data_IF_635880696558
#
_entry.id   IF_635880696558
#
_cell.length_a   1.000
_cell.length_b   1.000
_cell.length_c   1.000
_cell.angle_alpha   90.00
_cell.angle_beta   90.00
_cell.angle_gamma   90.00
#
_symmetry.space_group_name_H-M   'P 1'
#
loop_
_entity.id
_entity.type
_entity.pdbx_description
1 polymer ?
#
# COMPACT_ATOMS: atom_id res chain seq x y z
N UNK A 1 14.21 6.91 8.21
CA UNK A 1 12.64 7.40 7.66
C UNK A 1 11.20 6.63 8.66
N UNK A 2 11.36 7.68 9.30
CA UNK A 2 9.79 6.80 10.38
C UNK A 2 8.77 7.58 10.67
N UNK A 3 7.77 7.29 11.05
CA UNK A 3 6.63 8.15 11.64
C UNK A 3 6.59 8.60 12.95
N UNK A 4 6.68 9.94 13.12
CA UNK A 4 7.22 10.30 14.81
C UNK A 4 6.03 10.95 15.25
N UNK A 5 5.34 11.28 14.27
CA UNK A 5 4.08 11.99 15.18
C UNK A 5 2.95 12.31 14.58
N UNK A 6 1.63 11.79 15.02
CA UNK A 6 0.60 11.65 14.86
C UNK A 6 -0.43 12.77 15.33
N UNK A 7 -1.66 13.56 14.53
CA UNK A 7 -2.26 14.43 15.46
C UNK A 7 -3.64 14.70 14.47
N UNK A 8 -4.48 14.60 15.20
CA UNK A 8 -5.89 14.31 14.59
C UNK A 8 -7.09 15.75 15.39
N UNK A 9 -7.32 15.79 14.92
CA UNK A 9 -8.76 16.76 14.85
C UNK A 9 -10.38 16.04 14.24
N UNK A 10 -10.97 15.88 15.23
CA UNK A 10 -12.44 15.80 14.70
C UNK A 10 -12.52 14.48 13.58
N UNK A 11 -11.77 13.45 13.90
CA UNK A 11 -11.74 12.21 13.48
C UNK A 11 -12.63 11.26 14.20
N UNK A 12 -13.91 10.59 13.84
CA UNK A 12 -14.27 9.56 14.32
C UNK A 12 -14.95 10.09 15.64
N UNK A 13 -14.50 8.94 16.59
CA UNK A 13 -14.73 9.58 18.69
C UNK A 13 -13.54 10.17 19.02
N UNK A 14 -12.41 10.75 18.37
CA UNK A 14 -11.42 11.82 18.41
C UNK A 14 -11.89 12.74 18.02
N UNK A 15 -12.19 13.95 18.92
CA UNK A 15 -12.04 15.57 19.06
C UNK A 15 -10.32 16.15 18.75
N UNK A 16 -9.40 15.65 19.57
CA UNK A 16 -8.32 16.25 19.59
C UNK A 16 -7.39 15.24 20.08
N UNK A 17 -6.41 14.87 19.58
CA UNK A 17 -5.13 13.75 19.94
C UNK A 17 -3.67 14.04 19.13
N UNK A 18 -2.75 14.33 20.05
CA UNK A 18 -1.39 14.36 19.64
C UNK A 18 -0.75 13.07 20.06
N UNK A 19 -0.23 12.06 19.51
CA UNK A 19 0.93 10.91 19.81
C UNK A 19 1.81 10.74 19.21
N UNK A 20 3.37 11.30 19.40
CA UNK A 20 4.78 10.97 19.29
C UNK A 20 4.80 9.16 19.18
N UNK A 21 5.57 9.30 17.98
CA UNK A 21 5.51 7.53 17.63
C UNK A 21 7.49 7.89 17.68
N UNK A 22 8.16 6.40 18.40
CA UNK A 22 8.93 6.01 18.21
C UNK A 22 9.36 4.54 17.31
N UNK A 23 10.45 4.03 17.23
CA UNK A 23 10.55 2.75 16.33
C UNK A 23 9.97 1.28 16.37
N UNK A 24 9.61 1.68 17.64
CA UNK A 24 8.66 0.91 18.14
C UNK A 24 7.29 1.07 19.44
N UNK A 25 6.32 1.18 19.17
CA UNK A 25 5.26 2.37 19.64
C UNK A 25 4.20 1.07 19.76
N UNK A 26 3.74 0.94 21.32
CA UNK A 26 2.91 0.27 22.28
C UNK A 26 1.28 0.95 21.97
N UNK A 27 0.47 0.56 21.80
CA UNK A 27 -0.57 1.69 21.88
C UNK A 27 -1.64 0.47 22.74
N UNK A 28 -2.15 1.15 24.09
CA UNK A 28 -2.94 0.15 24.83
C UNK A 28 -4.12 0.98 25.97
N UNK A 29 -4.89 0.30 26.05
CA UNK A 29 -6.21 0.92 26.58
C UNK A 29 -7.95 0.18 26.23
N UNK A 30 -8.34 0.05 27.06
CA UNK A 30 -9.98 -0.12 27.17
C UNK A 30 -10.45 -0.72 25.70
N UNK A 31 -11.39 -1.59 25.42
CA UNK A 31 -12.16 -1.36 24.52
C UNK A 31 -13.13 -0.28 23.84
N UNK A 32 -12.96 0.19 22.48
CA UNK A 32 -13.48 1.76 22.11
C UNK A 32 -13.25 2.85 22.39
N UNK A 33 -11.48 2.73 23.26
CA UNK A 33 -10.95 3.91 23.67
C UNK A 33 -10.26 4.96 22.05
N UNK A 34 -10.84 4.45 21.03
CA UNK A 34 -10.13 5.03 19.77
C UNK A 34 -9.18 4.64 19.48
N UNK A 35 -8.44 2.95 19.94
CA UNK A 35 -6.91 2.91 19.32
C UNK A 35 -6.69 2.35 17.55
N UNK A 36 -8.30 1.89 17.17
CA UNK A 36 -8.10 1.44 16.02
C UNK A 36 -8.35 2.43 15.15
N UNK A 37 -8.95 3.63 15.62
CA UNK A 37 -9.01 4.91 15.05
C UNK A 37 -7.93 5.98 14.48
N UNK A 38 -7.18 5.80 15.31
CA UNK A 38 -5.61 6.00 15.50
C UNK A 38 -4.73 5.60 14.28
N UNK A 39 -5.24 3.56 14.24
CA UNK A 39 -4.42 3.16 13.17
C UNK A 39 -5.20 3.54 12.12
N UNK A 40 -6.37 3.59 12.23
CA UNK A 40 -7.33 4.12 10.59
C UNK A 40 -6.75 5.55 10.45
N UNK A 41 -6.47 6.33 11.27
CA UNK A 41 -5.81 7.97 10.84
C UNK A 41 -4.83 7.53 10.05
N UNK A 42 -3.79 6.67 10.30
CA UNK A 42 -2.72 6.73 9.65
C UNK A 42 -2.60 6.07 8.44
N UNK A 43 -3.66 4.78 8.94
CA UNK A 43 -3.84 4.22 7.08
C UNK A 43 -4.62 5.32 6.36
N UNK A 44 -5.57 5.72 6.56
CA UNK A 44 -6.34 7.09 5.71
C UNK A 44 -4.92 8.49 4.69
N UNK A 45 -4.08 8.67 5.86
CA UNK A 45 -3.21 9.19 5.11
C UNK A 45 -1.87 9.22 4.26
N UNK A 46 -1.87 7.71 4.81
CA UNK A 46 -0.90 6.84 3.26
C UNK A 46 -1.68 6.28 2.58
N UNK A 47 -2.93 6.18 2.48
CA UNK A 47 -3.64 5.58 1.60
C UNK A 47 -3.35 6.03 0.06
N UNK A 48 -3.98 5.08 -1.23
CA UNK A 48 -3.25 5.52 -2.44
C UNK A 48 -4.49 6.47 -3.30
N UNK A 49 -5.76 6.39 -2.30
CA UNK A 49 -6.95 7.15 -2.11
C UNK A 49 -6.13 9.10 -1.87
N UNK A 50 -5.53 8.95 -0.98
CA UNK A 50 -4.90 10.49 -1.04
C UNK A 50 -4.26 11.29 -2.54
N UNK A 51 -5.22 12.31 -3.32
CA UNK A 51 -5.14 12.81 -4.11
C UNK A 51 -6.08 12.58 -5.19
N UNK A 52 -6.96 12.03 -4.44
CA UNK A 52 -7.75 11.41 -5.66
C UNK A 52 -9.10 12.44 -5.06
N UNK A 53 -10.03 13.24 -6.31
CA UNK A 53 -11.28 14.19 -6.45
C UNK A 53 -12.32 13.36 -5.77
N UNK A 54 -12.41 11.92 -5.26
CA UNK A 54 -13.47 11.60 -4.65
C UNK A 54 -13.12 11.76 -3.34
N UNK A 55 -14.22 11.85 -2.24
CA UNK A 55 -13.98 11.92 -0.74
C UNK A 55 -13.17 10.77 -0.57
N UNK A 56 -12.09 11.39 0.56
CA UNK A 56 -11.03 10.18 0.91
C UNK A 56 -12.39 10.01 2.52
N UNK A 57 -12.93 10.64 3.00
CA UNK A 57 -14.23 10.50 4.27
C UNK A 57 -15.00 10.34 4.11
N UNK A 58 -15.69 9.39 4.25
CA UNK A 58 -16.72 9.33 4.37
C UNK A 58 -17.84 9.87 5.28
N UNK A 59 -19.13 10.00 5.41
CA UNK A 59 -20.24 10.69 6.75
C UNK A 59 -19.51 9.84 8.10
N UNK A 60 -19.59 8.75 8.24
CA UNK A 60 -18.81 8.17 9.59
C UNK A 60 -17.47 8.69 9.89
N UNK A 61 -17.03 9.25 9.36
CA UNK A 61 -15.50 9.58 9.56
C UNK A 61 -15.38 10.67 10.40
N UNK A 62 -16.53 11.82 10.31
CA UNK A 62 -16.72 12.65 10.81
C UNK A 62 -17.04 12.45 12.54
N UNK A 63 -16.56 13.95 13.49
CA UNK A 63 -17.20 13.78 14.62
C UNK A 63 -18.39 14.38 15.17
N UNK A 64 -19.48 13.76 15.36
CA UNK A 64 -20.53 14.63 15.58
C UNK A 64 -20.73 14.48 16.88
N UNK A 65 -21.47 16.00 17.35
CA UNK A 65 -22.26 16.18 18.88
C UNK A 65 -23.26 15.19 18.57
N UNK A 66 -23.83 15.25 20.01
CA UNK A 66 -25.20 14.23 20.27
C UNK A 66 -26.28 14.69 19.31
N UNK A 67 -26.29 16.02 18.75
CA UNK A 67 -27.48 16.22 17.97
C UNK A 67 -27.07 16.88 16.35
N UNK A 68 -25.37 16.69 15.91
CA UNK A 68 -24.48 16.82 15.25
C UNK A 68 -25.17 16.44 13.50
N UNK A 69 -25.11 16.80 12.94
CA UNK A 69 -25.31 16.63 11.36
C UNK A 69 -24.08 16.08 10.42
N UNK A 70 -23.54 15.05 9.71
CA UNK A 70 -22.34 15.35 9.30
C UNK A 70 -21.77 16.61 7.92
N UNK A 71 -22.53 16.84 7.59
CA UNK A 71 -22.56 18.67 6.76
C UNK A 71 -22.40 19.38 7.82
N UNK A 72 -22.86 19.56 8.82
CA UNK A 72 -22.03 20.52 9.85
C UNK A 72 -20.88 20.31 11.04
N UNK A 73 -20.83 19.38 10.58
CA UNK A 73 -19.63 18.72 11.51
C UNK A 73 -18.05 19.47 11.29
N UNK A 74 -17.49 19.82 12.21
CA UNK A 74 -16.07 20.26 12.17
C UNK A 74 -15.10 19.52 11.18
N UNK A 75 -14.46 20.60 10.50
CA UNK A 75 -13.48 19.43 9.36
C UNK A 75 -12.84 18.78 10.28
N UNK A 76 -12.49 17.45 9.67
CA UNK A 76 -11.53 16.95 9.90
C UNK A 76 -9.87 17.35 9.13
N UNK A 77 -9.06 17.04 10.91
CA UNK A 77 -7.56 17.34 9.92
C UNK A 77 -6.69 15.66 10.66
N UNK A 78 -5.73 15.13 9.93
CA UNK A 78 -5.55 13.83 10.44
C UNK A 78 -3.70 14.96 9.64
N UNK A 79 -2.54 15.05 10.70
CA UNK A 79 -1.48 15.33 10.77
C UNK A 79 -0.57 14.43 10.48
N UNK A 80 0.19 13.23 10.08
CA UNK A 80 0.97 12.32 9.97
C UNK A 80 2.88 13.11 9.74
N UNK A 81 3.66 13.30 10.72
CA UNK A 81 4.92 13.78 10.73
C UNK A 81 5.91 13.09 10.73
N UNK A 82 6.76 12.69 9.61
CA UNK A 82 7.85 11.87 8.90
C UNK A 82 8.89 12.28 9.59
N UNK A 83 10.04 11.28 10.28
CA UNK A 83 11.01 11.92 10.58
C UNK A 83 12.52 11.07 10.45
N UNK A 84 13.57 11.90 10.42
CA UNK A 84 14.87 11.08 10.52
C UNK A 84 15.17 10.30 11.81
N UNK A 85 15.80 9.29 11.56
CA UNK A 85 16.26 8.75 12.62
C UNK A 85 17.40 9.04 13.66
N UNK A 86 18.32 9.42 12.41
CA UNK A 86 19.62 9.81 12.67
C UNK A 86 20.46 11.16 11.87
N UNK A 87 20.96 12.17 12.25
CA UNK A 87 21.33 12.95 11.03
C UNK A 87 21.91 12.31 9.67
N UNK A 88 21.54 12.82 8.54
CA UNK A 88 22.20 12.53 7.35
C UNK A 88 21.96 10.94 6.99
N UNK A 89 20.85 10.48 7.46
CA UNK A 89 19.71 9.23 7.21
C UNK A 89 19.42 9.42 6.36
N UNK A 90 18.46 10.60 5.52
CA UNK A 90 18.31 10.69 4.68
C UNK A 90 18.98 11.10 3.23
N UNK A 91 19.72 10.03 1.95
CA UNK A 91 20.14 10.79 0.86
C UNK A 91 19.63 11.54 0.48
N UNK A 92 20.80 12.20 -0.10
CA UNK A 92 20.74 13.36 -1.29
C UNK A 92 19.33 13.55 -2.15
N UNK A 93 19.33 11.76 -2.72
CA UNK A 93 18.72 11.33 -3.51
C UNK A 93 17.17 11.65 -3.34
N UNK A 94 16.93 11.67 -2.14
CA UNK A 94 15.48 10.81 -1.37
C UNK A 94 15.37 12.92 -1.25
N UNK A 95 16.07 13.66 -0.72
CA UNK A 95 15.68 15.02 -0.44
C UNK A 95 15.43 15.48 -1.21
N UNK A 96 16.16 15.26 -2.63
CA UNK A 96 16.01 16.35 -4.15
C UNK A 96 14.58 15.83 -4.61
N UNK A 97 13.95 14.84 -4.06
CA UNK A 97 12.73 14.40 -4.82
C UNK A 97 11.44 14.41 -4.18
N UNK A 98 12.06 14.63 -2.62
CA UNK A 98 10.84 15.44 -2.05
C UNK A 98 10.93 17.02 -2.14
N UNK A 99 11.93 17.28 -2.50
CA UNK A 99 11.86 19.09 -3.13
C UNK A 99 11.82 19.74 -1.52
N UNK A 100 10.47 20.61 -2.12
CA UNK A 100 10.55 21.78 -0.77
C UNK A 100 9.41 21.07 0.03
N UNK A 101 9.02 20.48 0.25
CA UNK A 101 8.24 19.54 1.36
C UNK A 101 8.98 19.14 2.74
N UNK A 102 10.46 19.04 2.55
CA UNK A 102 11.64 19.02 3.32
C UNK A 102 11.94 20.07 3.97
N UNK A 103 11.83 19.99 5.51
CA UNK A 103 11.77 21.37 6.55
C UNK A 103 12.86 20.34 6.88
N UNK A 104 13.34 21.21 8.44
CA UNK A 104 14.48 20.78 9.54
C UNK A 104 13.47 20.97 10.63
N UNK A 105 13.05 19.91 11.55
CA UNK A 105 12.68 20.12 13.11
C UNK A 105 13.60 20.58 13.74
N UNK A 106 12.75 21.41 15.31
CA UNK A 106 13.91 22.13 16.44
C UNK A 106 15.34 21.25 16.86
N UNK A 107 15.70 19.91 16.69
CA UNK A 107 16.49 19.00 16.84
C UNK A 107 17.51 18.95 15.60
N UNK A 108 17.35 19.37 14.55
CA UNK A 108 18.01 19.75 13.37
C UNK A 108 17.87 18.69 12.35
N UNK A 109 16.75 17.62 12.20
CA UNK A 109 17.05 16.32 11.69
C UNK A 109 15.47 16.86 10.90
N UNK A 110 15.64 16.17 9.95
CA UNK A 110 14.83 16.18 8.43
C UNK A 110 13.41 15.86 8.79
N UNK A 111 12.33 16.89 8.21
CA UNK A 111 11.18 16.50 8.84
C UNK A 111 10.26 16.73 7.95
N UNK A 112 9.17 15.92 7.18
CA UNK A 112 7.86 16.12 6.38
C UNK A 112 6.45 15.74 7.12
N UNK A 113 5.95 16.73 7.01
CA UNK A 113 4.59 16.76 7.49
C UNK A 113 3.75 17.12 6.33
N UNK A 114 2.99 15.78 6.61
CA UNK A 114 1.66 15.68 5.84
C UNK A 114 0.43 15.87 6.01
N UNK A 115 -0.47 16.52 5.74
CA UNK A 115 -1.96 17.04 6.45
C UNK A 115 -2.83 16.59 5.31
N UNK A 116 -3.87 15.46 5.89
CA UNK A 116 -4.91 14.93 5.46
C UNK A 116 -6.17 15.86 5.73
N UNK A 117 -6.63 16.71 4.90
CA UNK A 117 -8.13 17.37 5.21
C UNK A 117 -9.41 17.02 5.15
N UNK A 118 -10.47 17.06 5.76
CA UNK A 118 -12.11 16.71 5.05
C UNK A 118 -12.78 17.20 5.62
N UNK A 119 -13.73 18.16 4.79
CA UNK A 119 -14.88 19.00 4.94
C UNK A 119 -16.37 18.57 4.19
N UNK A 120 -17.53 19.15 4.75
CA UNK A 120 -18.66 19.35 3.91
C UNK A 120 -18.24 20.44 2.89
N UNK A 121 -18.55 20.85 1.68
CA UNK A 121 -18.32 21.88 0.49
C UNK A 121 -20.17 22.11 0.77
N UNK A 122 -20.49 22.86 1.36
CA UNK A 122 -21.68 23.85 0.95
C UNK A 122 -22.53 23.97 -0.54
N UNK A 123 -21.45 24.77 -1.38
CA UNK A 123 -21.19 25.20 -2.52
C UNK A 123 -21.46 24.12 -3.67
N UNK A 124 -20.65 22.80 -3.14
CA UNK A 124 -21.38 21.38 -4.41
C UNK A 124 -21.96 20.55 -3.81
N UNK A 125 -22.62 20.78 -2.36
CA UNK A 125 -23.48 20.10 -1.93
C UNK A 125 -22.91 18.01 -1.16
N UNK A 126 -21.49 18.38 -1.11
CA UNK A 126 -20.76 17.20 -0.96
C UNK A 126 -19.75 17.22 -0.03
N UNK A 127 -19.27 15.98 0.44
CA UNK A 127 -17.55 15.77 1.12
C UNK A 127 -16.93 16.41 0.20
N UNK A 128 -15.48 16.78 0.44
CA UNK A 128 -14.53 17.10 -0.17
C UNK A 128 -13.20 16.74 0.37
N UNK A 129 -12.08 16.32 -0.09
CA UNK A 129 -10.72 16.29 0.71
C UNK A 129 -9.90 17.11 -0.01
N UNK A 130 -8.92 17.53 0.83
CA UNK A 130 -7.85 17.90 0.23
C UNK A 130 -6.40 17.45 1.10
N UNK A 131 -4.96 17.23 0.43
CA UNK A 131 -4.25 17.56 1.23
C UNK A 131 -3.35 18.37 0.97
N UNK A 132 -1.98 18.45 2.28
CA UNK A 132 -0.87 19.87 1.57
C UNK A 132 -0.21 19.15 2.94
N UNK A 133 1.24 19.89 2.40
CA UNK A 133 2.45 19.79 3.07
C UNK A 133 2.67 20.62 4.07
N UNK A 134 2.61 20.68 5.16
CA UNK A 134 3.57 21.61 6.47
C UNK A 134 4.57 21.82 6.32
N UNK A 135 5.27 23.03 6.63
CA UNK A 135 6.42 23.72 7.19
C UNK A 135 6.92 23.22 8.85
N UNK A 136 7.69 23.37 9.14
CA UNK A 136 7.84 22.95 10.46
C UNK A 136 7.55 24.04 11.55
N UNK A 137 6.57 25.00 10.97
CA UNK A 137 5.86 25.89 12.00
C UNK A 137 4.58 25.51 11.78
N UNK A 138 3.92 24.53 10.79
CA UNK A 138 2.76 23.93 10.76
C UNK A 138 2.09 25.02 10.22
N UNK A 139 2.71 26.09 8.97
CA UNK A 139 1.89 26.68 7.59
C UNK A 139 1.86 25.61 6.87
N UNK A 140 0.99 25.91 5.88
CA UNK A 140 0.66 24.97 4.58
C UNK A 140 1.71 25.50 3.22
N UNK A 141 2.16 24.46 2.59
CA UNK A 141 3.22 24.45 1.83
C UNK A 141 2.25 24.33 0.76
N UNK A 142 3.07 24.80 -0.72
CA UNK A 142 2.31 24.65 -2.17
C UNK A 142 2.05 23.17 -2.29
N UNK A 143 0.73 22.93 -3.11
CA UNK A 143 0.27 21.57 -3.29
C UNK A 143 1.39 21.34 -3.84
N UNK A 144 2.10 19.38 -4.11
CA UNK A 144 3.49 18.87 -4.48
C UNK A 144 2.82 17.83 -4.51
N UNK A 145 1.87 16.93 -5.80
CA UNK A 145 1.60 15.63 -5.63
C UNK A 145 2.34 14.74 -5.69
N UNK A 146 3.89 14.93 -6.47
CA UNK A 146 4.91 14.16 -6.91
C UNK A 146 5.52 14.14 -5.70
N UNK A 147 5.52 14.84 -4.55
CA UNK A 147 6.37 14.33 -2.92
C UNK A 147 5.16 13.22 -1.76
N UNK A 148 3.69 13.42 -2.58
CA UNK A 148 3.12 12.74 -2.18
C UNK A 148 3.19 11.02 -2.71
N UNK A 149 3.16 10.72 -3.34
CA UNK A 149 3.46 9.70 -4.44
C UNK A 149 4.62 9.36 -4.17
N UNK A 150 5.77 9.71 -3.72
CA UNK A 150 6.99 9.49 -3.33
C UNK A 150 7.52 8.80 -2.16
N UNK A 151 6.65 9.66 -0.80
CA UNK A 151 6.28 9.07 0.23
C UNK A 151 5.37 8.23 0.43
N UNK A 152 4.49 7.90 -0.42
CA UNK A 152 3.63 6.72 -0.07
C UNK A 152 4.07 5.28 -0.87
N UNK A 153 5.66 5.54 -1.66
CA UNK A 153 6.67 4.61 -1.77
C UNK A 153 7.71 4.44 -1.00
N UNK A 154 7.83 4.99 -0.35
CA UNK A 154 9.17 5.14 0.32
C UNK A 154 8.88 4.63 1.91
N UNK A 155 7.61 5.07 2.40
CA UNK A 155 6.73 4.51 3.50
C UNK A 155 5.68 3.61 3.33
N UNK A 156 6.07 2.27 2.73
CA UNK A 156 4.87 0.94 3.12
C UNK A 156 4.41 0.73 4.06
N UNK A 157 2.75 1.34 4.39
CA UNK A 157 2.56 0.88 5.34
C UNK A 157 1.71 -0.30 5.44
N UNK A 158 1.73 -1.59 6.19
CA UNK A 158 0.96 -2.36 6.58
C UNK A 158 0.64 -2.77 7.97
N UNK A 159 -0.75 -2.78 7.10
CA UNK A 159 -2.02 -2.84 8.34
C UNK A 159 -2.19 -3.97 9.02
N UNK A 160 -1.47 -4.69 9.82
CA UNK A 160 -2.16 -6.32 10.35
C UNK A 160 -3.12 -6.12 11.31
N UNK A 161 -5.25 -5.98 10.82
CA UNK A 161 -6.02 -6.13 11.80
C UNK A 161 -5.94 -7.52 13.12
N UNK A 162 -5.53 -8.35 12.03
CA UNK A 162 -4.86 -10.04 13.03
C UNK A 162 -4.19 -10.63 11.85
N UNK A 163 -3.21 -11.52 12.83
CA UNK A 163 -2.50 -12.62 12.08
C UNK A 163 -3.17 -13.15 10.74
N UNK A 164 -5.02 -13.81 10.67
CA UNK A 164 -5.50 -14.06 9.59
C UNK A 164 -5.61 -13.40 8.25
N UNK A 165 -5.68 -11.67 8.50
CA UNK A 165 -6.20 -10.65 7.49
C UNK A 165 -4.44 -10.66 7.16
N UNK A 166 -3.37 -10.66 7.37
CA UNK A 166 -1.74 -10.01 7.18
C UNK A 166 -1.91 -10.89 5.93
N UNK A 167 -2.34 -12.55 6.06
CA UNK A 167 -2.14 -13.56 4.84
C UNK A 167 -3.11 -13.03 3.55
N UNK A 168 -4.14 -11.99 3.40
CA UNK A 168 -5.02 -11.14 2.52
C UNK A 168 -3.61 -10.31 1.88
N UNK A 169 -2.69 -9.24 2.54
CA UNK A 169 -2.38 -8.47 2.48
C UNK A 169 -1.04 -8.96 1.48
N UNK A 170 -0.63 -9.95 1.87
CA UNK A 170 0.38 -10.69 1.12
C UNK A 170 0.31 -11.48 0.02
N UNK A 171 -0.98 -11.41 -0.93
CA UNK A 171 -1.04 -11.58 -2.21
C UNK A 171 -0.66 -11.59 -3.34
N UNK A 172 -0.35 -11.94 -4.09
CA UNK A 172 0.27 -11.95 -5.43
C UNK A 172 -0.57 -10.09 -5.93
N UNK A 173 -1.76 -10.26 -6.04
CA UNK A 173 -2.53 -9.01 -6.61
C UNK A 173 -2.59 -7.90 -5.07
N UNK A 174 -2.11 -8.19 -3.95
CA UNK A 174 -2.08 -7.44 -2.73
C UNK A 174 -1.90 -5.87 -3.37
N UNK A 175 -2.29 -4.75 -2.70
CA UNK A 175 -1.80 -3.53 -2.48
C UNK A 175 -0.67 -2.75 -2.28
N UNK A 176 0.13 -3.84 -1.60
CA UNK A 176 1.29 -3.91 -1.03
C UNK A 176 2.42 -4.95 -1.27
N UNK A 177 2.04 -6.29 -1.38
CA UNK A 177 2.89 -7.19 -1.85
C UNK A 177 2.94 -7.30 -3.58
N UNK A 178 1.79 -6.82 -4.26
CA UNK A 178 2.09 -7.24 -5.78
C UNK A 178 4.07 -5.49 -6.52
N UNK A 179 3.46 -4.58 -5.65
CA UNK A 179 4.83 -4.35 -6.31
C UNK A 179 6.17 -4.09 -5.49
N UNK A 180 6.23 -4.79 -4.57
CA UNK A 180 7.09 -4.90 -4.20
C UNK A 180 7.81 -6.19 -4.76
N UNK A 181 7.25 -7.22 -5.46
CA UNK A 181 7.33 -8.40 -6.20
C UNK A 181 7.80 -8.34 -7.55
N UNK A 182 7.00 -7.30 -8.28
CA UNK A 182 7.43 -6.67 -9.81
C UNK A 182 8.43 -5.41 -9.50
N UNK A 183 9.23 -4.76 -8.03
CA UNK A 183 10.68 -3.98 -8.40
C UNK A 183 11.42 -4.81 -7.66
N UNK A 184 11.41 -6.18 -7.64
CA UNK A 184 13.15 -7.27 -7.30
C UNK A 184 13.06 -7.34 -8.82
N UNK A 185 14.13 -7.00 -9.01
CA UNK A 185 15.36 -7.23 -10.59
C UNK A 185 15.98 -8.04 -9.81
N UNK A 186 15.50 -8.99 -10.59
CA UNK A 186 16.48 -10.63 -10.60
C UNK A 186 17.47 -10.66 -11.40
N UNK A 187 18.82 -10.55 -11.60
CA UNK A 187 19.83 -10.78 -12.24
C UNK A 187 19.59 -11.71 -13.81
N UNK A 188 19.76 -11.18 -14.53
CA UNK A 188 19.60 -12.16 -15.56
C UNK A 188 20.11 -13.38 -15.84
N UNK A 189 21.14 -13.50 -15.40
CA UNK A 189 21.82 -14.87 -15.69
C UNK A 189 21.01 -16.37 -14.91
N UNK A 190 20.69 -15.39 -13.25
CA UNK A 190 20.23 -16.39 -12.47
C UNK A 190 18.79 -16.87 -12.74
N UNK A 191 17.99 -15.59 -13.41
CA UNK A 191 16.60 -16.01 -13.82
C UNK A 191 16.71 -16.79 -14.80
N UNK A 192 17.42 -17.25 -16.21
CA UNK A 192 17.66 -17.84 -16.67
C UNK A 192 17.67 -19.24 -16.44
N UNK A 193 18.83 -19.29 -15.24
CA UNK A 193 18.73 -20.57 -14.47
C UNK A 193 17.71 -21.37 -14.21
N UNK A 194 16.84 -20.44 -12.89
CA UNK A 194 15.80 -20.65 -12.39
C UNK A 194 14.56 -21.03 -13.26
N UNK A 195 14.32 -20.72 -14.56
CA UNK A 195 13.63 -20.89 -15.89
C UNK A 195 13.87 -22.21 -16.10
N UNK A 196 14.91 -22.52 -16.37
CA UNK A 196 15.59 -23.90 -16.94
C UNK A 196 15.08 -25.41 -16.00
N UNK A 197 15.61 -24.64 -14.63
CA UNK A 197 15.35 -25.77 -13.72
C UNK A 197 13.42 -26.16 -13.50
N UNK A 198 12.75 -24.96 -13.58
CA UNK A 198 11.16 -25.03 -13.63
C UNK A 198 10.92 -25.76 -15.25
N UNK A 199 11.73 -25.70 -15.89
CA UNK A 199 11.18 -25.97 -17.59
C UNK A 199 11.60 -27.57 -17.12
N UNK A 200 12.52 -28.10 -16.78
CA UNK A 200 12.27 -29.15 -16.52
C UNK A 200 11.28 -30.11 -14.93
N UNK A 201 11.57 -29.62 -14.27
CA UNK A 201 10.59 -29.85 -13.57
C UNK A 201 8.86 -30.11 -13.98
N UNK A 202 8.45 -29.18 -14.74
CA UNK A 202 7.62 -29.20 -15.67
C UNK A 202 7.48 -30.01 -16.51
N UNK A 203 8.64 -30.78 -17.39
CA UNK A 203 8.11 -31.74 -18.12
C UNK A 203 8.27 -33.22 -17.40
N UNK A 204 8.90 -33.20 -15.99
CA UNK A 204 8.94 -34.35 -14.95
C UNK A 204 7.57 -34.67 -14.72
N UNK A 205 6.99 -33.58 -14.39
CA UNK A 205 5.24 -33.99 -13.77
C UNK A 205 4.41 -33.91 -15.21
N UNK A 206 4.69 -33.71 -15.88
CA UNK A 206 4.09 -34.09 -16.84
C UNK A 206 4.16 -35.23 -17.53
N UNK A 207 5.41 -35.98 -17.67
CA UNK A 207 5.99 -37.61 -17.93
C UNK A 207 5.14 -38.32 -17.04
N UNK A 208 4.80 -37.72 -15.70
CA UNK A 208 4.45 -38.54 -14.43
C UNK A 208 2.93 -39.10 -14.70
N UNK A 209 1.93 -38.49 -15.08
CA UNK A 209 0.39 -37.98 -15.24
C UNK A 209 0.48 -38.93 -16.92
N UNK A 210 0.46 -39.82 -17.41
CA UNK A 210 -0.21 -40.31 -17.82
C UNK A 210 -1.65 -39.88 -19.09
N UNK A 211 -2.52 -38.81 -17.92
CA UNK A 211 -3.43 -37.93 -18.32
C UNK A 211 -3.31 -36.98 -18.97
N UNK A 212 -2.58 -35.96 -19.03
CA UNK A 212 -1.78 -35.21 -19.97
C UNK A 212 -1.65 -35.38 -21.70
N UNK A 213 -1.25 -36.36 -21.77
CA UNK A 213 -1.04 -36.97 -23.45
C UNK A 213 -2.62 -37.71 -23.77
N UNK A 214 -3.45 -37.96 -22.69
CA UNK A 214 -4.90 -38.10 -23.52
C UNK A 214 -5.28 -36.58 -23.75
N UNK A 215 -5.34 -36.22 -22.67
CA UNK A 215 -5.81 -34.46 -23.02
C UNK A 215 -5.34 -33.84 -24.38
N UNK A 216 -3.97 -34.12 -24.44
CA UNK A 216 -3.44 -33.46 -25.49
C UNK A 216 -3.97 -33.59 -27.12
N UNK A 217 -3.74 -35.43 -27.05
CA UNK A 217 -4.60 -35.60 -28.15
C UNK A 217 -6.03 -35.66 -28.32
N UNK A 218 -6.75 -35.13 -27.19
CA UNK A 218 -7.96 -34.66 -27.44
C UNK A 218 -7.97 -33.21 -28.35
N UNK A 219 -7.46 -32.63 -27.28
CA UNK A 219 -7.76 -31.20 -28.00
C UNK A 219 -7.01 -30.83 -28.99
N UNK A 220 -5.83 -31.63 -29.53
CA UNK A 220 -5.11 -31.52 -30.89
C UNK A 220 -6.19 -31.85 -32.00
N UNK A 221 -7.04 -32.81 -31.86
CA UNK A 221 -8.27 -33.37 -32.42
C UNK A 221 -9.35 -32.21 -32.86
N UNK A 222 -9.69 -31.64 -31.52
CA UNK A 222 -10.31 -30.66 -31.77
C UNK A 222 -9.73 -28.54 -32.60
N UNK A 223 -8.63 -29.12 -32.61
CA UNK A 223 -7.99 -27.74 -33.39
C UNK A 223 -7.97 -28.28 -35.11
N UNK A 224 -8.20 -29.06 -35.42
CA UNK A 224 -8.16 -29.40 -36.52
C UNK A 224 -9.58 -29.48 -37.18
N UNK A 225 -10.83 -29.20 -36.40
CA UNK A 225 -12.41 -28.97 -36.70
C UNK A 225 -12.75 -27.25 -36.23
N UNK A 226 -11.79 -26.56 -35.50
CA UNK A 226 -11.70 -25.04 -35.92
C UNK A 226 -10.46 -24.71 -35.80
N UNK A 227 -9.99 -23.36 -36.90
CA UNK A 227 -8.57 -22.86 -36.56
C UNK A 227 -8.60 -22.28 -35.47
N UNK A 228 -7.26 -22.42 -34.85
CA UNK A 228 -6.87 -22.31 -33.52
C UNK A 228 -5.58 -21.63 -34.22
N UNK A 229 -5.78 -19.95 -34.00
CA UNK A 229 -4.80 -19.44 -35.12
C UNK A 229 -3.25 -19.81 -34.91
N UNK A 230 -2.59 -19.96 -36.19
CA UNK A 230 -1.10 -19.82 -36.84
C UNK A 230 0.26 -20.08 -36.19
N UNK A 231 -0.02 -21.48 -35.10
CA UNK A 231 1.37 -21.85 -34.13
C UNK A 231 1.31 -23.51 -34.77
N UNK A 232 2.71 -23.70 -34.74
CA UNK A 232 3.07 -24.75 -35.32
C UNK A 232 2.67 -26.43 -34.40
N UNK A 233 2.33 -25.86 -33.19
CA UNK A 233 1.70 -26.58 -32.32
C UNK A 233 0.20 -25.84 -31.57
N UNK A 234 -1.01 -26.50 -31.49
CA UNK A 234 -1.96 -25.43 -31.31
C UNK A 234 -2.34 -25.70 -29.49
N UNK A 235 -1.64 -26.72 -29.10
CA UNK A 235 -2.27 -26.90 -27.61
C UNK A 235 -0.44 -27.36 -26.75
N UNK A 236 0.19 -26.49 -26.15
CA UNK A 236 0.72 -26.28 -24.98
C UNK A 236 -0.04 -26.75 -23.21
N UNK A 237 0.36 -27.88 -22.77
CA UNK A 237 -0.44 -27.93 -21.18
C UNK A 237 1.46 -27.67 -20.06
N UNK A 238 0.82 -26.78 -19.83
CA UNK A 238 1.90 -26.17 -18.63
C UNK A 238 1.35 -26.44 -17.25
N UNK A 239 1.86 -27.25 -16.29
CA UNK A 239 1.80 -28.29 -14.73
C UNK A 239 2.16 -26.86 -14.22
N UNK A 240 3.27 -25.94 -14.51
CA UNK A 240 4.20 -25.29 -13.79
C UNK A 240 4.00 -23.90 -14.29
N UNK A 241 4.43 -22.68 -13.62
CA UNK A 241 3.96 -21.13 -14.25
C UNK A 241 5.92 -21.39 -14.89
N UNK A 242 5.92 -20.95 -16.29
CA UNK A 242 7.28 -21.11 -17.02
C UNK A 242 8.36 -20.20 -16.81
N UNK A 243 7.59 -18.93 -16.17
CA UNK A 243 8.26 -17.56 -16.01
C UNK A 243 8.32 -16.97 -14.46
N UNK A 244 9.63 -16.65 -13.73
CA UNK A 244 9.92 -16.51 -12.67
C UNK A 244 8.76 -15.93 -12.11
N UNK A 245 8.78 -14.79 -13.11
CA UNK A 245 7.72 -14.11 -12.77
C UNK A 245 6.40 -13.91 -11.76
N UNK A 246 5.60 -15.31 -12.61
CA UNK A 246 4.46 -15.72 -12.14
C UNK A 246 4.11 -16.77 -11.13
N UNK A 247 5.63 -17.62 -10.94
CA UNK A 247 5.87 -18.08 -9.41
C UNK A 247 5.82 -17.12 -8.19
N UNK A 248 6.93 -16.06 -8.43
CA UNK A 248 6.85 -14.81 -7.22
C UNK A 248 5.59 -14.10 -6.92
N UNK A 249 4.81 -13.52 -8.62
CA UNK A 249 3.47 -13.21 -7.94
C UNK A 249 2.62 -14.42 -7.22
N UNK A 250 3.04 -15.87 -7.33
CA UNK A 250 2.29 -16.82 -6.16
C UNK A 250 2.81 -16.73 -5.07
N UNK A 251 3.90 -16.21 -4.46
CA UNK A 251 4.40 -16.14 -3.28
C UNK A 251 3.72 -16.02 -2.42
N UNK A 252 3.83 -17.03 -1.32
CA UNK A 252 2.77 -17.31 -0.20
C UNK A 252 3.13 -17.12 0.87
N UNK A 253 2.88 -15.85 2.04
CA UNK A 253 4.15 -15.74 3.15
C UNK A 253 3.46 -16.44 4.60
N UNK A 254 4.22 -17.37 5.12
CA UNK A 254 3.21 -18.03 6.10
C UNK A 254 3.93 -17.74 7.11
N UNK A 255 3.53 -16.78 8.62
CA UNK A 255 3.21 -16.99 9.81
C UNK A 255 3.19 -17.59 10.40
N UNK A 256 4.14 -18.09 11.17
CA UNK A 256 3.85 -19.82 12.21
C UNK A 256 3.92 -18.62 13.32
N UNK A 257 3.25 -18.86 14.39
CA UNK A 257 3.52 -18.59 15.44
C UNK A 257 3.68 -19.40 15.85
N UNK A 258 4.90 -19.33 16.86
CA UNK A 258 5.78 -20.09 17.84
C UNK A 258 4.57 -20.14 19.44
#
# INVERSE_FOLDING_TARGET
MIISKLKIDNFRGITALEIDFDQTTVVFGSNNTGKSTVLAAIQMVLGRAVGRRSAAFSEYDFHLDQDGQPTDAAPIKIELTFKETEPDDWSDAMVQQLGPVVGIGGDGLQIVTLRLSGRYDEAIGSFVSAFDFLNPNGDPLPANASALRRIQQIVPAFYLAALRDAAREFRSNGAFWGPFVKSLKIDPDIREEIEAEIAQLNQRVLDAHTGFDAVKARLGQSAQLVPLGGADDPVSIDALPSRVFDILARTQVLLSVT
#
